data_IF_762116644068
#
_entry.id   IF_762116644068
#
_cell.length_a   1.000
_cell.length_b   1.000
_cell.length_c   1.000
_cell.angle_alpha   90.00
_cell.angle_beta   90.00
_cell.angle_gamma   90.00
#
_symmetry.space_group_name_H-M   'P 1'
#
loop_
_entity.id
_entity.type
_entity.pdbx_description
1 polymer ?
#
# COMPACT_ATOMS: atom_id res chain seq x y z
N UNK A 1 -19.81 5.85 6.42
CA UNK A 1 -20.95 4.25 6.46
C UNK A 1 -20.00 3.35 6.56
N UNK A 2 -19.37 3.21 5.46
CA UNK A 2 -18.78 1.56 5.40
C UNK A 2 -17.59 1.31 6.84
N UNK A 3 -16.94 2.61 7.63
CA UNK A 3 -16.48 2.03 8.62
C UNK A 3 -17.54 1.26 9.86
N UNK A 4 -18.66 1.34 9.57
CA UNK A 4 -19.53 0.90 10.44
C UNK A 4 -20.01 -0.41 9.96
N UNK A 5 -19.83 -0.63 9.08
CA UNK A 5 -19.72 -2.70 8.58
C UNK A 5 -18.79 -3.52 8.92
N UNK A 6 -19.42 -4.54 9.07
CA UNK A 6 -18.41 -5.41 9.27
C UNK A 6 -17.95 -6.38 8.37
N UNK A 7 -16.51 -6.99 8.55
CA UNK A 7 -15.81 -7.18 7.64
C UNK A 7 -16.73 -8.75 6.57
N UNK A 8 -17.38 -9.47 7.94
CA UNK A 8 -18.56 -10.35 7.62
C UNK A 8 -19.36 -10.33 6.56
N UNK A 9 -19.91 -9.10 6.81
CA UNK A 9 -20.57 -8.17 5.75
C UNK A 9 -20.75 -7.74 4.68
N UNK A 10 -19.88 -7.35 4.65
CA UNK A 10 -18.57 -6.89 2.95
C UNK A 10 -18.73 -8.04 2.24
N UNK A 11 -18.13 -8.93 3.17
CA UNK A 11 -17.41 -10.16 2.55
C UNK A 11 -18.76 -10.76 1.73
N UNK A 12 -19.76 -11.02 3.15
CA UNK A 12 -21.17 -11.74 2.24
C UNK A 12 -21.61 -11.16 1.16
N UNK A 13 -21.86 -9.91 0.96
CA UNK A 13 -22.30 -9.13 -0.59
C UNK A 13 -21.58 -9.50 -1.52
N UNK A 14 -20.16 -9.24 -1.36
CA UNK A 14 -19.33 -9.49 -2.53
C UNK A 14 -18.89 -11.02 -2.90
N UNK A 15 -19.11 -12.01 -2.18
CA UNK A 15 -19.25 -13.41 -2.27
C UNK A 15 -20.62 -13.64 -3.27
N UNK A 16 -21.37 -13.09 -2.37
CA UNK A 16 -23.13 -12.90 -3.28
C UNK A 16 -23.32 -12.45 -4.66
N UNK A 17 -21.90 -11.49 -4.95
CA UNK A 17 -21.56 -11.28 -6.74
C UNK A 17 -20.45 -12.03 -7.40
N UNK A 18 -20.10 -12.85 -6.38
CA UNK A 18 -19.57 -13.85 -7.44
C UNK A 18 -17.78 -13.40 -7.25
N UNK A 19 -17.53 -12.46 -6.25
CA UNK A 19 -16.41 -11.56 -5.86
C UNK A 19 -16.06 -12.25 -4.78
N UNK A 20 -15.20 -14.13 -4.93
CA UNK A 20 -14.76 -14.90 -4.16
C UNK A 20 -13.57 -14.52 -3.49
N UNK A 21 -12.62 -13.72 -3.94
CA UNK A 21 -11.40 -13.62 -3.35
C UNK A 21 -10.31 -11.92 -2.86
N UNK A 22 -11.86 -11.31 -2.54
CA UNK A 22 -11.57 -9.70 -2.22
C UNK A 22 -11.10 -9.84 -1.03
N UNK A 23 -10.57 -10.44 0.50
CA UNK A 23 -10.55 -10.78 1.55
C UNK A 23 -9.26 -10.89 1.44
N UNK A 24 -7.88 -10.51 2.47
CA UNK A 24 -6.63 -10.78 2.77
C UNK A 24 -6.28 -10.18 4.09
N UNK A 25 -6.36 -11.75 4.85
CA UNK A 25 -5.93 -11.68 6.20
C UNK A 25 -4.69 -11.77 6.56
N UNK A 26 -4.19 -11.31 7.77
CA UNK A 26 -2.45 -11.96 8.84
C UNK A 26 -1.77 -11.03 8.37
N UNK A 27 -1.74 -10.17 9.13
CA UNK A 27 -1.07 -8.24 9.13
C UNK A 27 -0.58 -8.07 10.16
N UNK A 28 0.12 -7.38 10.36
CA UNK A 28 0.87 -6.50 11.15
C UNK A 28 0.34 -5.21 11.24
N UNK A 29 -0.67 -4.58 12.31
CA UNK A 29 -1.20 -3.76 11.92
C UNK A 29 -0.36 -2.25 12.18
N UNK A 30 -0.66 -1.01 12.29
CA UNK A 30 0.23 0.02 12.91
C UNK A 30 -1.35 0.91 13.45
N UNK A 31 -1.02 1.65 14.28
CA UNK A 31 -2.43 2.03 14.88
C UNK A 31 -3.95 1.22 14.61
N UNK A 32 -4.19 0.27 15.58
CA UNK A 32 -5.30 -0.37 15.14
C UNK A 32 -6.33 0.21 15.47
N UNK A 33 -6.66 0.66 16.35
CA UNK A 33 -7.67 1.76 17.28
C UNK A 33 -9.01 1.87 15.82
N UNK A 34 -8.42 2.36 15.09
CA UNK A 34 -9.65 2.82 14.13
C UNK A 34 -9.95 2.20 12.15
N UNK A 35 -10.47 1.72 11.97
CA UNK A 35 -10.95 1.47 10.75
C UNK A 35 -10.42 2.36 9.50
N UNK A 36 -9.76 1.79 8.65
CA UNK A 36 -9.17 2.67 7.62
C UNK A 36 -10.46 2.16 6.40
N UNK A 37 -10.61 3.12 6.02
CA UNK A 37 -11.31 3.22 4.26
C UNK A 37 -10.67 4.04 3.42
N UNK A 38 -10.99 4.14 2.00
CA UNK A 38 -10.30 4.91 0.88
C UNK A 38 -10.22 4.11 -0.07
N UNK A 39 -10.40 5.72 -1.21
CA UNK A 39 -10.06 4.71 -2.73
C UNK A 39 -8.86 4.44 -2.65
N UNK A 40 -8.83 3.42 -3.57
CA UNK A 40 -7.22 2.33 -3.79
C UNK A 40 -6.19 3.54 -5.18
N UNK A 41 -5.22 3.44 -4.45
CA UNK A 41 -4.02 3.78 -5.51
C UNK A 41 -2.86 2.60 -5.71
N UNK A 42 -2.21 2.12 -6.93
CA UNK A 42 -2.06 0.67 -6.45
C UNK A 42 -0.59 1.32 -6.98
N UNK A 43 0.37 0.61 -6.77
CA UNK A 43 1.94 0.11 -7.18
C UNK A 43 2.07 -1.45 -6.75
N UNK A 44 2.89 -1.91 -8.20
CA UNK A 44 3.48 -2.89 -8.02
C UNK A 44 5.16 -3.09 -8.14
N UNK A 45 5.65 -3.71 -6.83
CA UNK A 45 7.49 -3.80 -6.51
C UNK A 45 7.38 -5.30 -7.22
N UNK A 46 8.70 -5.45 -8.09
CA UNK A 46 9.27 -6.91 -8.17
C UNK A 46 10.81 -6.74 -7.88
N UNK A 47 11.43 -7.81 -7.82
CA UNK A 47 13.13 -8.04 -7.24
C UNK A 47 13.34 -7.20 -8.64
N UNK A 48 14.55 -6.51 -7.95
CA UNK A 48 15.68 -5.93 -8.30
C UNK A 48 16.05 -6.71 -9.43
N UNK A 49 16.29 -6.15 -10.90
CA UNK A 49 16.67 -6.73 -12.21
C UNK A 49 17.10 -4.85 -12.63
N UNK A 50 18.66 -4.81 -12.52
CA UNK A 50 18.94 -3.53 -12.88
C UNK A 50 19.12 -2.84 -13.78
N UNK A 51 18.84 -3.08 -15.05
CA UNK A 51 18.51 -3.03 -16.30
C UNK A 51 16.79 -2.68 -16.76
N UNK A 52 16.21 -3.26 -16.06
CA UNK A 52 14.90 -2.80 -16.09
C UNK A 52 14.98 -1.56 -15.25
N UNK A 53 15.51 -1.42 -14.01
CA UNK A 53 15.06 -0.27 -12.79
C UNK A 53 16.05 0.85 -13.71
N UNK A 54 17.21 0.78 -14.50
CA UNK A 54 17.72 1.78 -14.97
C UNK A 54 16.77 2.86 -16.25
N UNK A 55 16.16 1.11 -17.06
CA UNK A 55 14.79 2.01 -18.26
C UNK A 55 13.62 2.60 -17.39
N UNK A 56 13.53 2.53 -15.85
CA UNK A 56 12.44 2.97 -15.27
C UNK A 56 12.34 4.14 -14.84
N UNK A 57 13.83 4.30 -14.05
CA UNK A 57 14.14 6.02 -13.96
C UNK A 57 14.50 7.04 -15.25
N UNK A 58 14.74 6.12 -16.51
CA UNK A 58 14.98 7.14 -17.49
C UNK A 58 13.96 7.56 -17.91
N UNK A 59 12.63 6.62 -18.15
CA UNK A 59 11.34 6.80 -18.33
C UNK A 59 10.78 7.64 -17.90
N UNK A 60 10.77 7.49 -16.13
CA UNK A 60 10.43 8.61 -14.76
C UNK A 60 11.00 9.99 -15.26
N UNK A 61 12.38 9.98 -15.94
CA UNK A 61 12.81 11.28 -15.78
C UNK A 61 11.74 11.90 -17.19
N UNK A 62 12.17 10.90 -17.89
CA UNK A 62 11.49 11.72 -19.37
C UNK A 62 9.74 12.21 -19.47
N UNK A 63 8.69 11.38 -18.31
CA UNK A 63 7.53 12.14 -17.91
C UNK A 63 7.92 12.98 -16.64
N UNK A 64 8.68 13.58 -16.11
CA UNK A 64 9.25 14.84 -15.38
C UNK A 64 8.55 14.35 -14.13
N UNK A 65 8.87 13.03 -13.57
CA UNK A 65 8.94 12.91 -12.34
C UNK A 65 9.72 13.07 -11.52
N UNK A 66 9.58 13.08 -9.61
CA UNK A 66 10.56 13.82 -9.16
C UNK A 66 11.83 13.06 -9.06
N UNK A 67 12.88 13.42 -9.33
CA UNK A 67 14.35 12.78 -9.12
C UNK A 67 14.77 12.75 -7.63
N UNK A 68 14.04 13.32 -7.10
CA UNK A 68 14.65 13.57 -5.03
C UNK A 68 14.05 12.11 -4.22
N UNK A 69 14.71 11.41 -3.88
CA UNK A 69 14.29 10.28 -3.33
C UNK A 69 14.40 9.11 -4.20
N UNK A 70 14.04 7.98 -4.04
CA UNK A 70 14.12 6.95 -4.28
C UNK A 70 12.39 6.70 -5.24
N UNK A 71 12.25 5.71 -6.26
CA UNK A 71 11.24 5.86 -7.27
C UNK A 71 10.00 5.12 -6.01
N UNK A 72 9.96 5.12 -5.14
CA UNK A 72 9.24 4.54 -4.10
C UNK A 72 8.01 5.75 -3.37
N UNK A 73 8.90 6.97 -3.70
CA UNK A 73 8.36 8.08 -3.18
C UNK A 73 7.08 8.32 -4.71
N UNK A 74 7.13 7.98 -5.72
CA UNK A 74 6.40 8.41 -7.34
C UNK A 74 5.18 7.80 -6.86
N UNK A 75 4.05 6.81 -6.23
CA UNK A 75 3.49 6.74 -5.68
C UNK A 75 2.48 7.82 -4.81
N UNK A 76 3.57 8.04 -3.96
CA UNK A 76 3.37 8.79 -2.88
C UNK A 76 2.84 10.50 -3.58
N UNK A 77 3.41 10.46 -4.77
CA UNK A 77 3.28 11.96 -5.15
C UNK A 77 1.83 12.38 -5.66
N UNK A 78 1.52 11.36 -6.46
CA UNK A 78 -0.02 11.44 -6.99
C UNK A 78 -1.26 11.15 -6.10
N UNK A 79 -0.75 10.86 -4.81
CA UNK A 79 -1.92 10.83 -3.69
C UNK A 79 -2.77 12.05 -3.44
N UNK A 80 -4.03 12.03 -3.17
CA UNK A 80 -4.92 12.97 -3.19
C UNK A 80 -5.92 12.33 -1.50
N UNK A 81 -6.52 13.50 -0.89
CA UNK A 81 -7.37 13.44 0.44
C UNK A 81 -8.12 11.97 -0.17
N UNK A 82 -7.78 11.34 1.06
CA UNK A 82 -9.06 9.83 1.16
C UNK A 82 -8.48 8.69 0.53
N UNK A 83 -7.22 8.97 -0.62
CA UNK A 83 -6.55 7.64 -0.79
C UNK A 83 -6.09 6.99 0.28
N UNK A 84 -5.78 5.63 -0.15
CA UNK A 84 -4.87 4.69 0.44
C UNK A 84 -3.89 3.50 -0.55
N UNK A 85 -2.93 3.98 -0.15
CA UNK A 85 -1.31 3.75 -0.98
C UNK A 85 -1.50 2.21 -0.71
N UNK A 86 -1.88 1.67 -1.67
CA UNK A 86 -2.01 -0.29 -1.45
C UNK A 86 -0.29 -0.59 -2.55
N UNK A 87 0.02 -1.11 -1.99
CA UNK A 87 1.06 -1.90 -2.85
C UNK A 87 1.53 -3.54 -2.66
N UNK A 88 1.96 -4.18 -3.51
CA UNK A 88 2.48 -5.86 -4.14
C UNK A 88 3.94 -5.35 -3.91
N UNK A 89 4.77 -5.81 -2.91
CA UNK A 89 5.88 -5.92 -2.96
C UNK A 89 6.30 -7.66 -2.12
N UNK A 90 5.43 -8.42 -3.04
CA UNK A 90 5.66 -9.92 -2.79
C UNK A 90 6.31 -10.56 -1.56
N UNK A 91 5.65 -9.67 -0.66
CA UNK A 91 5.06 -10.12 1.35
C UNK A 91 7.44 -10.32 1.17
N UNK A 92 8.28 -8.79 0.90
CA UNK A 92 9.01 -9.12 0.79
C UNK A 92 10.01 -8.08 2.14
N UNK A 93 10.50 -8.88 2.76
CA UNK A 93 10.54 -8.09 4.26
C UNK A 93 12.05 -7.29 4.10
N UNK A 94 12.72 -8.00 4.84
CA UNK A 94 15.02 -7.71 4.52
C UNK A 94 15.00 -6.66 3.05
N UNK A 95 15.42 -5.68 2.79
CA UNK A 95 16.07 -5.37 1.52
C UNK A 95 14.66 -4.89 0.56
N UNK A 96 13.65 -5.05 1.48
CA UNK A 96 12.38 -4.45 0.52
C UNK A 96 11.34 -3.03 1.27
N UNK A 97 11.98 -2.63 2.41
CA UNK A 97 10.80 -1.99 3.36
C UNK A 97 10.73 -0.48 1.92
N UNK A 98 9.17 -0.45 2.06
CA UNK A 98 8.82 0.82 1.24
C UNK A 98 8.68 1.81 1.55
N UNK A 99 8.60 2.02 3.06
CA UNK A 99 8.75 3.66 3.80
C UNK A 99 9.20 3.31 4.35
N UNK A 100 9.84 4.57 5.21
CA UNK A 100 9.55 5.08 6.61
C UNK A 100 8.48 5.86 7.58
N UNK A 101 8.97 6.67 8.57
CA UNK A 101 8.27 7.73 9.06
C UNK A 101 8.28 8.95 8.08
N UNK A 102 9.15 9.29 7.04
CA UNK A 102 9.50 10.18 6.22
C UNK A 102 8.21 10.33 5.28
N UNK A 103 8.41 8.86 4.73
CA UNK A 103 7.41 9.20 3.70
C UNK A 103 6.10 8.86 4.30
N UNK A 104 5.89 7.83 5.41
CA UNK A 104 4.96 8.37 6.22
C UNK A 104 3.78 9.36 6.25
N UNK A 105 5.08 10.42 7.01
CA UNK A 105 4.33 11.77 6.93
C UNK A 105 3.89 12.39 5.73
N UNK A 106 4.50 11.75 4.57
CA UNK A 106 4.49 12.41 3.65
C UNK A 106 2.57 11.76 3.05
N UNK A 107 2.73 10.80 2.94
CA UNK A 107 1.48 10.21 2.48
C UNK A 107 0.35 10.51 3.68
N UNK A 108 0.29 10.41 4.45
CA UNK A 108 -0.22 11.04 5.70
C UNK A 108 -1.00 12.42 5.43
N UNK A 109 0.25 13.47 5.15
CA UNK A 109 0.33 15.01 4.77
C UNK A 109 -1.49 14.88 3.63
N UNK A 110 -0.78 14.19 2.60
CA UNK A 110 -1.55 14.01 1.02
C UNK A 110 -2.93 13.18 1.51
N UNK A 111 -3.26 11.94 1.92
CA UNK A 111 -3.94 11.33 1.53
C UNK A 111 -5.18 11.67 3.17
N UNK A 112 -4.42 11.97 4.12
CA UNK A 112 -5.53 11.88 5.39
C UNK A 112 -5.60 10.20 5.85
N UNK A 113 -4.91 9.31 5.19
CA UNK A 113 -4.94 7.86 5.49
C UNK A 113 -3.78 7.01 5.93
N UNK A 114 -3.53 6.18 5.48
CA UNK A 114 -2.37 4.93 5.56
C UNK A 114 -1.83 4.26 4.54
N UNK A 115 -1.67 3.14 4.55
CA UNK A 115 -0.94 2.38 3.78
C UNK A 115 -1.96 0.90 3.58
N UNK A 116 -1.61 0.00 2.80
CA UNK A 116 -2.10 -1.98 2.58
C UNK A 116 -0.52 -2.00 2.13
N UNK A 117 0.31 -2.98 2.40
CA UNK A 117 1.39 -3.00 1.95
C UNK A 117 1.39 -4.44 1.89
N UNK A 118 1.52 -5.48 0.88
CA UNK A 118 1.99 -7.02 1.12
C UNK A 118 3.42 -6.97 0.66
N UNK A 119 4.52 -6.47 2.08
CA UNK A 119 5.55 -6.11 2.08
C UNK A 119 5.62 -5.67 3.85
N UNK A 120 6.99 -5.32 3.26
CA UNK A 120 7.22 -4.68 4.71
C UNK A 120 7.67 -2.58 4.38
N UNK A 121 7.59 -1.95 6.32
CA UNK A 121 8.39 -0.94 6.63
C UNK A 121 9.35 -1.11 6.79
N UNK A 122 9.83 0.15 7.40
CA UNK A 122 11.11 0.53 8.36
C UNK A 122 10.55 1.46 9.33
N UNK A 123 10.89 1.78 10.47
CA UNK A 123 10.85 3.13 11.60
C UNK A 123 9.60 2.95 11.82
N UNK A 124 8.90 1.33 12.26
CA UNK A 124 7.62 1.14 12.54
C UNK A 124 7.29 1.91 14.11
N UNK A 125 7.99 2.24 14.69
CA UNK A 125 7.86 3.78 15.83
C UNK A 125 7.48 4.62 15.50
N UNK A 126 8.37 5.39 14.81
CA UNK A 126 7.92 6.74 14.17
C UNK A 126 6.90 6.75 13.01
N UNK A 127 6.66 5.19 12.31
CA UNK A 127 4.99 5.68 11.91
C UNK A 127 3.84 5.70 12.96
N UNK A 128 4.02 4.98 13.85
CA UNK A 128 2.89 4.98 15.01
C UNK A 128 2.56 6.32 15.66
N UNK A 129 3.50 7.18 15.22
CA UNK A 129 3.35 8.13 15.90
C UNK A 129 2.82 9.18 15.01
N UNK A 130 2.68 9.03 13.76
CA UNK A 130 1.56 10.08 13.08
C UNK A 130 0.45 9.86 13.04
N UNK A 131 -0.62 10.79 14.36
CA UNK A 131 -1.36 11.37 14.41
C UNK A 131 -2.77 10.78 13.38
N UNK A 132 -3.61 9.58 13.44
CA UNK A 132 -4.37 9.26 12.19
C UNK A 132 -3.92 8.15 11.05
N UNK A 133 -2.63 7.97 11.07
CA UNK A 133 -1.97 7.50 10.36
C UNK A 133 -1.90 5.68 10.81
N UNK A 134 -2.67 5.08 9.60
CA UNK A 134 -2.57 3.49 9.89
C UNK A 134 -1.77 2.84 8.75
N UNK A 135 -1.41 1.38 9.37
CA UNK A 135 -0.75 0.95 7.98
C UNK A 135 -1.12 -0.97 8.66
N UNK A 136 -1.79 -1.20 7.48
CA UNK A 136 -1.87 -2.78 7.40
C UNK A 136 -0.13 -3.39 6.21
N UNK A 137 0.44 -4.20 7.10
CA UNK A 137 1.68 -4.48 6.31
C UNK A 137 2.24 -6.02 6.58
N UNK A 138 3.29 -6.86 5.93
CA UNK A 138 3.36 -7.77 6.21
C UNK A 138 4.90 -7.86 7.32
N UNK A 139 5.33 -7.25 7.90
CA UNK A 139 5.97 -6.52 8.49
C UNK A 139 6.98 -6.17 8.92
N UNK A 140 8.17 -5.17 9.41
CA UNK A 140 9.18 -4.15 9.55
C UNK A 140 10.33 -4.98 9.40
N UNK A 141 11.52 -4.01 9.14
CA UNK A 141 13.07 -4.35 8.76
C UNK A 141 13.22 -3.14 9.05
N UNK A 142 14.62 -3.14 9.93
CA UNK A 142 15.57 -1.85 9.96
C UNK A 142 16.51 -1.16 8.48
N UNK A 143 16.43 -2.35 7.18
CA UNK A 143 16.63 -1.95 5.53
C UNK A 143 15.70 -1.26 4.54
N UNK A 144 16.76 -0.93 3.79
CA UNK A 144 16.05 0.15 2.89
C UNK A 144 15.40 -0.91 1.26
N UNK A 145 14.82 -0.09 0.90
CA UNK A 145 14.84 -0.57 -0.53
C UNK A 145 15.91 -0.76 -1.44
N UNK A 146 16.60 -2.22 -1.39
CA UNK A 146 17.49 -2.52 -2.00
C UNK A 146 17.41 -3.03 -3.11
N UNK A 147 16.67 -4.42 -3.22
CA UNK A 147 16.37 -5.62 -3.75
C UNK A 147 15.77 -5.38 -4.49
N UNK A 148 14.29 -4.75 -4.66
CA UNK A 148 13.16 -4.54 -5.27
C UNK A 148 13.13 -2.97 -6.16
N UNK A 149 12.03 -3.23 -7.09
CA UNK A 149 12.09 -2.01 -8.10
C UNK A 149 10.80 -1.58 -8.45
N UNK A 150 10.23 -0.39 -8.56
CA UNK A 150 9.14 -0.28 -8.64
C UNK A 150 8.49 -0.46 -9.95
N UNK A 151 7.48 -1.30 -11.06
CA UNK A 151 7.26 -1.60 -11.80
C UNK A 151 6.19 -0.38 -12.13
N UNK A 152 5.17 -0.39 -11.36
CA UNK A 152 4.09 0.28 -12.43
C UNK A 152 3.21 0.65 -11.15
N UNK A 153 2.48 2.12 -12.08
CA UNK A 153 1.61 2.66 -10.82
C UNK A 153 0.13 2.91 -11.22
N UNK A 154 -0.84 2.74 -10.28
CA UNK A 154 -2.30 2.54 -10.75
C UNK A 154 -2.26 1.39 -12.04
N UNK A 155 -1.71 0.33 -11.88
CA UNK A 155 -2.20 -0.55 -12.75
C UNK A 155 -3.15 -2.02 -11.63
N UNK A 156 -3.77 -3.06 -12.19
CA UNK A 156 -4.15 -4.16 -11.37
C UNK A 156 -3.08 -4.69 -10.93
N UNK A 157 -3.34 -5.09 -9.41
CA UNK A 157 -2.15 -5.24 -8.79
C UNK A 157 -2.69 -7.10 -7.74
N UNK A 158 -1.47 -7.55 -7.42
CA UNK A 158 -2.34 -8.78 -6.66
C UNK A 158 -2.04 -8.60 -4.57
N UNK A 159 -3.07 -8.56 -3.78
CA UNK A 159 -2.80 -8.54 -2.44
C UNK A 159 -3.23 -9.82 -1.64
N UNK A 160 -1.93 -10.71 -1.60
CA UNK A 160 -2.11 -11.85 -1.17
C UNK A 160 -3.20 -12.83 -2.46
N UNK A 161 -4.31 -13.16 -1.78
CA UNK A 161 -5.41 -13.83 -2.90
C UNK A 161 -6.64 -13.00 -3.37
N UNK A 162 -6.45 -11.62 -3.04
CA UNK A 162 -7.02 -10.81 -3.84
C UNK A 162 -6.79 -10.01 -5.32
N UNK A 163 -7.37 -9.46 -6.25
CA UNK A 163 -7.24 -8.74 -7.71
C UNK A 163 -7.29 -7.17 -6.99
N UNK A 164 -6.97 -6.27 -7.03
CA UNK A 164 -6.93 -5.05 -6.34
C UNK A 164 -6.88 -4.00 -7.93
N UNK A 165 -7.81 -2.94 -8.12
CA UNK A 165 -7.58 -2.06 -9.11
C UNK A 165 -7.18 -0.72 -8.27
N UNK A 166 -7.29 0.21 -9.48
CA UNK A 166 -7.02 1.62 -8.69
C UNK A 166 -8.49 1.96 -9.14
N UNK A 167 -8.97 2.61 -7.84
CA UNK A 167 -10.05 3.01 -7.69
C UNK A 167 -11.18 2.00 -6.84
N UNK A 168 -10.47 0.48 -6.49
CA UNK A 168 -11.45 0.28 -5.43
C UNK A 168 -11.26 1.22 -4.35
N UNK A 169 -12.33 0.14 -3.57
CA UNK A 169 -12.42 1.03 -2.20
C UNK A 169 -11.97 0.01 -0.87
N UNK A 170 -11.18 0.49 -0.03
CA UNK A 170 -10.58 -0.44 0.54
C UNK A 170 -11.40 -0.31 2.21
N UNK A 171 -12.01 -1.48 2.55
CA UNK A 171 -12.20 -1.59 3.89
C UNK A 171 -10.99 -2.17 5.20
N UNK A 172 -10.33 -1.53 5.95
CA UNK A 172 -9.54 -2.29 6.32
C UNK A 172 -9.96 -2.54 7.99
N UNK A 173 -9.43 -3.07 8.74
CA UNK A 173 -10.16 -3.71 9.87
C UNK A 173 -9.25 -4.90 10.90
N UNK A 174 -9.43 -5.09 12.01
CA UNK A 174 -8.29 -5.63 12.87
C UNK A 174 -7.92 -6.65 12.50
N UNK A 175 -8.33 -7.67 12.21
CA UNK A 175 -7.53 -9.02 11.22
C UNK A 175 -7.45 -8.44 10.18
N UNK A 176 -7.96 -7.97 8.82
CA UNK A 176 -8.14 -7.78 7.73
C UNK A 176 -8.43 -6.98 7.12
N UNK A 177 -7.99 -6.91 5.37
CA UNK A 177 -8.28 -5.97 4.72
C UNK A 177 -9.60 -6.46 3.60
N UNK A 178 -10.48 -6.17 2.70
CA UNK A 178 -11.32 -6.14 2.10
C UNK A 178 -10.95 -5.26 1.00
N UNK A 179 -10.85 -5.52 -0.49
CA UNK A 179 -11.26 -4.85 -1.48
C UNK A 179 -12.56 -4.63 -2.21
N UNK A 180 -13.00 -3.89 -2.27
CA UNK A 180 -14.35 -3.56 -3.32
C UNK A 180 -14.49 -3.00 -4.31
N UNK A 181 -14.79 -3.61 -5.43
CA UNK A 181 -14.87 -3.00 -6.66
C UNK A 181 -15.73 -1.95 -7.08
#
# INVERSE_FOLDING_TARGET
RLKNISTEEAWGVLRNRGYNNQFEGDWTIINPDEPMTGRVVTAQYLPLRPDMEKQIKEQGKAEGRSQKGGTNSWPIDILVEGDVYVADSYGKIVDGTLIGDNLGNSIYAKSKRGVVFYGSVRDQEGLSEIEGFNGWIKGSDPSYITQMMLTTINAPIRIGRAIVLPGDVVLAKDYGVIFIP
#
